data_IF_068077929497
#
_entry.id   IF_068077929497
#
_cell.length_a   1.000
_cell.length_b   1.000
_cell.length_c   1.000
_cell.angle_alpha   90.00
_cell.angle_beta   90.00
_cell.angle_gamma   90.00
#
_symmetry.space_group_name_H-M   'P 1'
#
loop_
_entity.id
_entity.type
_entity.pdbx_description
1 polymer ?
#
# COMPACT_ATOMS: atom_id res chain seq x y z
N UNK A 1 -10.69 4.79 3.74
CA UNK A 1 -9.88 3.80 3.84
C UNK A 1 -8.54 3.76 4.50
N UNK A 2 -7.46 4.25 3.50
CA UNK A 2 -5.91 4.62 4.02
C UNK A 2 -5.69 4.95 5.57
N UNK A 3 -6.47 6.01 5.85
CA UNK A 3 -6.09 6.21 7.08
C UNK A 3 -6.79 5.29 8.36
N UNK A 4 -7.61 4.84 8.30
CA UNK A 4 -8.25 3.71 8.75
C UNK A 4 -7.34 1.96 8.88
N UNK A 5 -6.35 2.22 7.80
CA UNK A 5 -5.19 1.09 7.73
C UNK A 5 -3.97 1.31 8.04
N UNK A 6 -3.96 2.71 8.55
CA UNK A 6 -2.27 2.84 9.06
C UNK A 6 -1.68 3.36 7.81
N UNK A 7 -2.07 3.20 6.83
CA UNK A 7 -1.39 3.60 5.39
C UNK A 7 -1.13 5.29 5.23
N UNK A 8 -1.16 5.90 6.61
CA UNK A 8 -1.37 7.41 5.97
C UNK A 8 0.19 8.06 5.78
N UNK A 9 0.65 8.95 5.18
CA UNK A 9 1.65 9.06 5.20
C UNK A 9 2.27 11.05 4.76
N UNK A 10 2.59 11.64 5.93
CA UNK A 10 2.38 13.23 5.80
C UNK A 10 4.17 13.69 5.92
N UNK A 11 5.01 14.26 5.31
CA UNK A 11 6.00 14.84 4.89
C UNK A 11 6.39 16.65 4.65
N UNK A 12 5.24 17.11 5.62
CA UNK A 12 5.16 19.09 5.34
C UNK A 12 6.37 19.24 4.31
N UNK A 13 7.63 18.83 5.19
CA UNK A 13 9.11 19.85 4.50
C UNK A 13 9.34 19.05 3.21
N UNK A 14 8.53 18.08 2.41
CA UNK A 14 8.68 17.54 1.38
C UNK A 14 7.63 18.04 0.43
N UNK A 15 6.48 18.89 0.89
CA UNK A 15 5.16 19.17 0.57
C UNK A 15 3.91 17.75 0.33
N UNK A 16 4.50 16.73 1.24
CA UNK A 16 3.84 15.75 1.35
C UNK A 16 2.36 15.64 2.44
N UNK A 17 1.57 15.61 1.84
CA UNK A 17 0.24 16.07 2.97
C UNK A 17 -0.73 15.14 2.58
N UNK A 18 -1.45 14.53 3.25
CA UNK A 18 -2.70 13.36 3.20
C UNK A 18 -2.30 12.35 2.35
N UNK A 19 -1.07 11.55 1.78
CA UNK A 19 -0.52 10.97 0.76
C UNK A 19 -0.65 9.06 1.50
N UNK A 20 -1.12 8.29 1.18
CA UNK A 20 -0.92 7.27 1.32
C UNK A 20 0.63 6.16 1.11
N UNK A 21 0.82 5.47 1.88
CA UNK A 21 2.25 4.76 1.82
C UNK A 21 1.81 3.65 0.95
N UNK A 22 3.16 3.10 -0.27
CA UNK A 22 2.54 2.78 -1.66
C UNK A 22 2.48 0.81 -1.11
N UNK A 23 1.15 0.22 -1.50
CA UNK A 23 0.99 -0.94 -1.11
C UNK A 23 0.17 -1.51 -2.13
N UNK A 24 0.31 -2.94 -2.58
CA UNK A 24 -1.05 -3.63 -3.38
C UNK A 24 -1.58 -4.78 -2.54
N UNK A 25 -3.00 -4.83 -2.46
CA UNK A 25 -4.00 -5.63 -2.04
C UNK A 25 -4.77 -6.60 -3.20
N UNK A 26 -5.33 -7.63 -2.36
CA UNK A 26 -5.55 -8.58 -3.37
C UNK A 26 -7.13 -8.60 -2.29
N UNK A 27 -8.70 -7.85 -3.18
CA UNK A 27 -9.85 -7.58 -1.98
C UNK A 27 -11.02 -9.08 -2.69
N UNK A 28 -11.38 -9.64 -2.03
CA UNK A 28 -12.37 -10.39 -2.51
C UNK A 28 -14.24 -10.31 -1.80
N UNK A 29 -15.13 -9.53 -2.40
CA UNK A 29 -16.11 -9.40 -1.66
C UNK A 29 -16.20 -8.19 -0.76
N UNK A 30 -15.10 -7.17 -0.49
CA UNK A 30 -14.98 -6.38 0.09
C UNK A 30 -14.19 -6.96 1.31
N UNK A 31 -13.74 -8.55 1.50
CA UNK A 31 -12.68 -8.35 2.33
C UNK A 31 -10.96 -8.96 1.91
N UNK A 32 -10.16 -8.07 2.62
CA UNK A 32 -8.84 -8.08 2.17
C UNK A 32 -8.25 -10.03 2.78
N UNK A 33 -7.64 -10.02 1.50
CA UNK A 33 -7.37 -11.60 1.68
C UNK A 33 -5.86 -11.69 1.29
N UNK A 34 -5.36 -10.27 0.67
CA UNK A 34 -3.77 -10.19 0.68
C UNK A 34 -3.48 -8.66 0.90
N UNK A 35 -2.32 -7.99 1.74
CA UNK A 35 -2.22 -7.07 1.77
C UNK A 35 -0.58 -7.03 2.05
N UNK A 36 0.07 -6.10 0.89
CA UNK A 36 1.43 -5.75 1.06
C UNK A 36 1.96 -4.88 0.64
N UNK A 37 2.05 -3.98 1.64
CA UNK A 37 2.80 -2.71 2.20
C UNK A 37 4.20 -2.30 1.96
N UNK A 38 4.67 -1.53 1.34
CA UNK A 38 6.21 -1.66 1.49
C UNK A 38 6.67 -0.84 2.80
N UNK A 39 7.85 -1.37 2.52
CA UNK A 39 8.75 -1.41 4.02
C UNK A 39 9.99 -0.32 3.92
N UNK A 40 10.18 0.41 2.57
CA UNK A 40 11.25 1.13 2.46
C UNK A 40 10.59 1.80 1.09
N UNK A 41 11.09 3.16 0.35
CA UNK A 41 11.55 3.57 -1.02
C UNK A 41 11.28 2.71 -2.28
N UNK A 42 11.36 1.45 -2.04
CA UNK A 42 11.24 0.33 -3.23
C UNK A 42 9.37 0.34 -3.06
N UNK A 43 9.85 -0.15 -4.89
CA UNK A 43 8.35 -0.56 -5.46
C UNK A 43 8.43 -2.45 -4.98
N UNK A 44 8.72 -2.88 -4.98
CA UNK A 44 8.75 -4.41 -5.08
C UNK A 44 7.80 -5.16 -4.86
N UNK A 45 7.08 -4.85 -3.84
CA UNK A 45 6.14 -5.66 -2.72
C UNK A 45 5.14 -5.46 -3.51
N UNK A 46 5.07 -4.38 -3.87
CA UNK A 46 3.36 -3.53 -4.19
C UNK A 46 3.33 -3.88 -5.78
N UNK A 47 4.29 -4.02 -6.26
CA UNK A 47 4.64 -4.72 -7.87
C UNK A 47 3.33 -5.76 -8.27
N UNK A 48 2.81 -5.56 -10.08
CA UNK A 48 2.05 -6.16 -10.53
C UNK A 48 2.45 -7.74 -10.27
N UNK A 49 3.47 -8.09 -10.87
CA UNK A 49 3.82 -9.38 -10.69
C UNK A 49 4.37 -9.73 -9.64
N UNK A 50 4.25 -9.24 -8.14
CA UNK A 50 4.49 -9.12 -7.04
C UNK A 50 3.01 -10.04 -6.21
N UNK A 51 2.04 -9.47 -7.05
CA UNK A 51 0.70 -9.69 -6.82
C UNK A 51 0.23 -10.67 -7.33
N UNK A 52 0.45 -10.85 -8.74
CA UNK A 52 0.50 -12.04 -9.75
C UNK A 52 1.16 -13.44 -8.91
N UNK A 53 1.92 -13.13 -8.61
CA UNK A 53 2.69 -14.95 -7.95
C UNK A 53 1.77 -14.80 -6.45
N UNK A 54 0.71 -14.46 -6.07
CA UNK A 54 0.10 -14.80 -4.90
C UNK A 54 -1.01 -15.14 -5.48
N UNK A 55 -1.74 -15.36 -6.59
CA UNK A 55 -2.63 -15.94 -6.78
C UNK A 55 -2.33 -17.39 -6.94
#
# INVERSE_FOLDING_TARGET
FTKAIGMSFDVPPLGFFARSKRYSALVEDGVVTRFNPETGTGCEISAGEHLLGQL
#
